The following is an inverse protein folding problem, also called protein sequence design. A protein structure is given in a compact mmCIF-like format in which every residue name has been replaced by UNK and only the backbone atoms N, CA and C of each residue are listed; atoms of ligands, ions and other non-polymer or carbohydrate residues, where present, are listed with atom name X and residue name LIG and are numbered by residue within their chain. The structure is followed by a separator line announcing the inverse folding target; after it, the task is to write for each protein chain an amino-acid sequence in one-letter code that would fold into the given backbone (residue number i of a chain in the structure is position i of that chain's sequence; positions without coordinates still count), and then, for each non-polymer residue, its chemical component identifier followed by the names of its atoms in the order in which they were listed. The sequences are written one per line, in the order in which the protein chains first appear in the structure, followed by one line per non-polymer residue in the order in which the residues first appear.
data_IF_154955487494
#
_entry.id   IF_154955487494
#
_cell.length_a   1.000
_cell.length_b   1.000
_cell.length_c   1.000
_cell.angle_alpha   90.00
_cell.angle_beta   90.00
_cell.angle_gamma   90.00
#
_symmetry.space_group_name_H-M   'P 1'
#
loop_
_entity.id
_entity.type
_entity.pdbx_description
1 polymer ?
#
# COMPACT_ATOMS: atom_id res chain seq x y z
N UNK A 1 8.92 9.00 23.35
CA UNK A 1 8.78 8.00 22.84
C UNK A 1 10.52 8.08 21.59
N UNK A 2 11.20 6.34 21.71
CA UNK A 2 11.85 6.04 21.36
C UNK A 2 12.00 6.08 19.91
N UNK A 3 12.38 6.22 18.02
CA UNK A 3 11.80 6.10 17.20
C UNK A 3 12.89 5.03 16.80
N UNK A 4 12.59 4.82 15.65
CA UNK A 4 13.70 3.78 14.68
C UNK A 4 13.62 4.15 13.25
N UNK A 5 14.41 4.39 12.56
CA UNK A 5 15.15 4.82 11.16
C UNK A 5 14.19 3.62 10.31
N UNK A 6 13.43 4.08 9.56
CA UNK A 6 13.17 2.84 8.05
C UNK A 6 13.70 3.20 6.94
N UNK A 7 13.90 2.66 5.74
CA UNK A 7 14.18 3.19 4.72
C UNK A 7 13.33 2.78 4.09
N UNK A 8 12.53 3.24 3.12
CA UNK A 8 11.88 3.09 1.73
C UNK A 8 13.43 3.51 0.71
N UNK A 9 13.83 2.28 0.20
CA UNK A 9 14.52 2.06 -0.83
C UNK A 9 14.02 2.71 -2.35
N UNK A 10 15.07 3.04 -3.23
CA UNK A 10 14.96 3.29 -4.38
C UNK A 10 13.79 2.95 -5.42
N UNK A 11 13.92 1.08 -5.27
CA UNK A 11 13.01 0.20 -5.67
C UNK A 11 11.98 -0.08 -4.48
N UNK A 12 10.66 0.68 -4.85
CA UNK A 12 9.76 0.40 -3.98
C UNK A 12 9.03 -0.72 -4.49
N UNK A 13 8.64 -1.50 -3.37
CA UNK A 13 7.38 -2.11 -3.26
C UNK A 13 6.02 -1.25 -2.93
N UNK A 14 4.83 -1.68 -3.99
CA UNK A 14 3.55 -0.69 -4.15
C UNK A 14 2.76 -1.35 -4.54
N UNK A 15 1.89 -1.56 -3.18
CA UNK A 15 0.15 -1.85 -2.96
C UNK A 15 -0.67 -1.59 -4.02
N UNK A 16 -1.38 -2.36 -5.15
CA UNK A 16 -2.71 -1.34 -5.96
C UNK A 16 -3.72 -2.37 -5.32
N UNK A 17 -4.29 -1.30 -5.04
CA UNK A 17 -5.94 -1.65 -4.54
C UNK A 17 -6.86 -0.99 -4.86
N UNK A 18 -8.05 -1.82 -5.18
CA UNK A 18 -9.18 -0.60 -5.48
C UNK A 18 -10.64 -1.83 -5.75
N UNK A 19 -11.90 -1.15 -5.02
CA UNK A 19 -12.63 -1.23 -5.03
C UNK A 19 -13.66 -1.68 -6.42
N UNK A 20 -14.55 -2.47 -6.56
CA UNK A 20 -15.05 -2.85 -7.85
C UNK A 20 -14.88 -1.60 -8.70
N UNK A 21 -16.04 -0.59 -8.31
CA UNK A 21 -16.35 0.70 -8.93
C UNK A 21 -15.30 1.52 -9.39
N UNK A 22 -13.81 1.42 -8.92
CA UNK A 22 -12.71 1.88 -9.37
C UNK A 22 -11.48 1.06 -9.68
N UNK A 23 -12.03 -0.27 -10.02
CA UNK A 23 -10.92 -1.03 -11.16
C UNK A 23 -10.36 -0.41 -12.51
N UNK A 24 -11.67 -0.30 -13.16
CA UNK A 24 -11.10 0.82 -14.05
C UNK A 24 -10.62 2.10 -14.26
N UNK A 25 -10.84 2.47 -13.14
CA UNK A 25 -9.77 3.94 -13.17
C UNK A 25 -8.44 3.44 -12.31
N UNK A 26 -8.47 2.62 -11.60
CA UNK A 26 -6.78 1.34 -11.45
C UNK A 26 -6.23 1.62 -12.39
N UNK A 27 -7.30 0.71 -13.44
CA UNK A 27 -6.16 0.21 -14.46
C UNK A 27 -5.60 1.96 -15.44
N UNK A 28 -6.74 2.73 -15.97
CA UNK A 28 -6.07 3.50 -16.68
C UNK A 28 -5.00 4.45 -15.80
N UNK A 29 -5.18 4.41 -14.78
CA UNK A 29 -3.91 4.98 -14.05
C UNK A 29 -2.68 4.62 -14.09
N UNK A 30 -2.68 3.28 -13.93
CA UNK A 30 -1.56 2.04 -14.40
C UNK A 30 -0.98 2.22 -15.80
N UNK A 31 -1.80 2.22 -17.00
CA UNK A 31 -1.30 2.43 -17.93
C UNK A 31 -0.79 3.92 -18.02
N UNK A 32 -1.43 4.79 -17.77
CA UNK A 32 -0.53 6.15 -18.05
C UNK A 32 0.93 6.02 -17.26
N UNK A 33 0.71 5.62 -15.61
CA UNK A 33 2.10 5.53 -15.35
C UNK A 33 3.16 4.70 -15.15
N UNK A 34 2.93 3.44 -16.42
CA UNK A 34 3.22 2.11 -16.11
C UNK A 34 4.92 2.60 -16.36
N UNK A 35 5.46 3.65 -17.44
CA UNK A 35 6.89 3.64 -17.40
C UNK A 35 7.51 3.56 -16.26
N UNK A 36 6.85 4.66 -14.93
CA UNK A 36 7.20 4.82 -13.77
C UNK A 36 7.30 2.92 -12.94
N UNK A 37 6.28 2.37 -13.00
CA UNK A 37 5.46 1.71 -12.06
C UNK A 37 5.95 0.40 -12.67
N UNK A 38 6.51 0.19 -13.38
CA UNK A 38 7.86 -0.99 -14.28
C UNK A 38 9.23 -1.04 -13.77
N UNK A 39 9.56 -0.19 -12.80
CA UNK A 39 10.73 0.14 -12.41
C UNK A 39 10.46 -0.69 -10.95
N UNK A 40 8.99 -0.72 -10.42
CA UNK A 40 8.99 -1.16 -8.71
C UNK A 40 8.28 -2.35 -8.79
N UNK A 41 8.45 -3.17 -7.54
CA UNK A 41 7.68 -4.12 -7.27
C UNK A 41 6.33 -4.26 -6.98
N UNK A 42 5.50 -4.53 -7.97
CA UNK A 42 3.88 -4.87 -7.54
C UNK A 42 3.10 -5.20 -7.05
N UNK A 43 2.04 -5.07 -6.43
CA UNK A 43 1.51 -6.38 -5.91
C UNK A 43 -0.08 -5.84 -5.24
N UNK A 44 -0.96 -6.89 -5.73
CA UNK A 44 -2.66 -6.09 -5.48
C UNK A 44 -3.26 -7.19 -5.33
N UNK A 45 -4.57 -6.47 -4.73
CA UNK A 45 -5.66 -8.01 -4.31
C UNK A 45 -6.47 -8.18 -5.80
N UNK A 46 -6.55 -9.50 -5.46
CA UNK A 46 -7.49 -10.31 -6.78
C UNK A 46 -7.28 -10.12 -7.62
N UNK A 47 -8.83 -9.63 -8.12
CA UNK A 47 -9.17 -8.86 -9.34
C UNK A 47 -8.56 -8.14 -10.09
N UNK A 48 -7.72 -7.13 -9.02
CA UNK A 48 -7.44 -5.93 -9.20
C UNK A 48 -5.93 -6.09 -10.08
N UNK A 49 -5.36 -7.62 -9.25
CA UNK A 49 -3.91 -7.99 -9.61
C UNK A 49 -3.62 -8.02 -11.36
N UNK A 50 -4.93 -9.07 -11.44
CA UNK A 50 -5.19 -9.72 -12.30
C UNK A 50 -5.32 -8.80 -13.85
N UNK A 51 -6.40 -8.02 -13.96
CA UNK A 51 -6.75 -6.98 -14.44
C UNK A 51 -5.62 -6.12 -15.09
N UNK A 52 -4.77 -5.97 -14.34
CA UNK A 52 -3.54 -5.00 -14.09
C UNK A 52 -2.58 -5.73 -15.44
N UNK A 53 -2.26 -6.82 -14.88
CA UNK A 53 -1.37 -7.94 -15.57
C UNK A 53 -1.79 -8.19 -16.86
N UNK A 54 -2.99 -8.63 -17.28
CA UNK A 54 -3.38 -8.83 -18.17
C UNK A 54 -3.70 -7.49 -19.76
N UNK A 55 -3.83 -6.36 -18.78
CA UNK A 55 -4.13 -5.08 -19.65
C UNK A 55 -3.42 -3.93 -19.68
N UNK A 56 -2.55 -3.83 -18.66
CA UNK A 56 -1.48 -2.74 -18.70
C UNK A 56 -0.38 -3.66 -18.43
N UNK A 57 0.13 -5.06 -18.56
CA UNK A 57 1.20 -5.41 -19.53
C UNK A 57 2.50 -5.11 -17.74
N UNK A 58 2.00 -4.91 -16.58
CA UNK A 58 2.56 -5.31 -15.28
C UNK A 58 2.69 -6.11 -15.06
N UNK A 59 3.64 -6.42 -14.32
CA UNK A 59 4.31 -7.95 -13.39
C UNK A 59 3.04 -7.12 -12.18
N UNK A 60 2.32 -7.56 -11.85
CA UNK A 60 1.72 -7.61 -10.14
C UNK A 60 1.39 -8.74 -9.55
N UNK A 61 2.21 -9.26 -8.49
CA UNK A 61 1.70 -10.21 -7.45
C UNK A 61 0.42 -9.90 -6.97
N UNK A 62 -0.12 -11.40 -7.47
CA UNK A 62 -1.53 -10.98 -6.48
C UNK A 62 -1.23 -11.73 -5.36
N UNK A 63 -2.17 -11.34 -4.63
CA UNK A 63 -2.68 -11.64 -3.18
C UNK A 63 -4.52 -12.42 -3.51
N UNK A 64 -4.95 -12.40 -2.30
CA UNK A 64 -6.51 -12.56 -2.20
C UNK A 64 -7.58 -11.15 -2.52
N UNK A 65 -8.67 -11.50 -2.46
CA UNK A 65 -9.66 -10.30 -2.32
C UNK A 65 -9.84 -9.69 -1.14
N UNK A 66 -9.71 -8.07 -1.55
CA UNK A 66 -10.27 -7.66 0.15
C UNK A 66 -11.02 -8.39 0.79
N UNK A 67 -12.36 -8.86 0.51
CA UNK A 67 -13.08 -9.38 1.11
C UNK A 67 -12.81 -11.07 2.05
N UNK A 68 -11.92 -11.36 1.12
CA UNK A 68 -11.34 -12.39 1.76
C UNK A 68 -10.20 -12.67 2.46
N UNK A 69 -9.66 -11.67 3.29
CA UNK A 69 -8.09 -11.35 3.60
C UNK A 69 -7.27 -10.92 3.07
N UNK A 70 -7.66 -10.30 1.66
CA UNK A 70 -6.28 -9.66 1.09
C UNK A 70 -5.89 -8.60 1.72
N UNK A 71 -6.41 -7.08 2.04
CA UNK A 71 -6.28 -6.34 2.77
C UNK A 71 -5.43 -6.38 4.00
N UNK A 72 -5.58 -7.64 4.88
CA UNK A 72 -4.97 -7.96 5.66
C UNK A 72 -3.75 -8.63 5.60
N UNK A 73 -3.93 -9.30 4.39
CA UNK A 73 -2.38 -10.01 3.92
C UNK A 73 -1.11 -8.75 3.07
N UNK A 74 -2.17 -7.49 2.80
CA UNK A 74 -1.08 -6.46 2.82
C UNK A 74 -0.59 -5.47 3.95
N UNK A 75 -1.64 -5.58 4.97
CA UNK A 75 -1.35 -5.33 6.31
C UNK A 75 -0.11 -5.78 7.55
N UNK A 76 -0.18 -7.17 7.01
CA UNK A 76 0.62 -7.59 7.54
C UNK A 76 2.35 -7.82 7.00
N UNK A 77 2.04 -7.33 5.24
CA UNK A 77 3.32 -7.26 4.90
C UNK A 77 4.41 -5.86 4.66
N UNK A 78 3.47 -4.90 5.15
CA UNK A 78 3.32 -3.31 5.81
C UNK A 78 4.15 -3.99 7.22
N UNK A 79 3.70 -4.13 7.77
CA UNK A 79 4.51 -4.34 9.08
C UNK A 79 5.60 -4.86 9.18
N UNK A 80 5.95 -6.47 8.36
CA UNK A 80 6.52 -6.89 7.97
C UNK A 80 8.32 -5.93 7.44
N UNK A 81 7.81 -4.92 6.58
CA UNK A 81 8.76 -3.78 5.75
C UNK A 81 8.55 -4.38 4.51
N UNK A 82 8.19 -4.86 4.02
CA UNK A 82 7.62 -5.43 2.42
C UNK A 82 6.73 -5.15 1.43
N UNK A 83 6.43 -3.81 2.01
CA UNK A 83 5.30 -2.83 1.30
C UNK A 83 5.80 -1.72 1.61
N UNK A 84 6.33 -0.40 0.88
CA UNK A 84 6.58 0.91 1.06
C UNK A 84 5.82 1.82 0.59
N UNK A 85 4.81 1.44 -0.23
CA UNK A 85 3.54 2.40 -0.59
C UNK A 85 2.36 1.55 -0.70
N UNK A 86 1.48 2.12 -0.73
CA UNK A 86 0.19 2.13 -1.42
C UNK A 86 -0.91 2.46 -1.89
N UNK A 87 -1.06 2.39 -3.26
CA UNK A 87 -2.04 3.16 -3.62
C UNK A 87 -3.64 2.13 -3.53
N UNK A 88 -4.55 2.91 -3.17
CA UNK A 88 -5.96 1.95 -3.33
C UNK A 88 -7.07 3.47 -3.36
N UNK A 89 -7.52 3.12 -4.35
CA UNK A 89 -8.67 3.74 -4.70
C UNK A 89 -9.72 2.98 -4.81
N UNK A 90 -10.39 3.46 -3.15
CA UNK A 90 -11.48 2.98 -2.27
C UNK A 90 -13.01 3.98 -3.28
N UNK A 91 -13.70 3.34 -3.39
CA UNK A 91 -15.03 3.81 -3.33
C UNK A 91 -15.83 4.42 -2.06
N UNK A 92 -15.75 5.98 -2.17
CA UNK A 92 -16.44 6.47 -1.30
C UNK A 92 -17.78 6.37 -0.61
N UNK A 93 -18.16 6.00 -2.24
CA UNK A 93 -19.84 6.41 -2.16
C UNK A 93 -20.84 4.66 -1.57
N UNK A 94 -20.30 4.07 -1.73
CA UNK A 94 -20.51 2.28 -1.70
C UNK A 94 -20.34 2.00 -0.04
N UNK A 95 -21.12 1.43 0.39
CA UNK A 95 -20.50 0.77 1.67
C UNK A 95 -19.80 -0.67 1.19
N UNK A 96 -18.71 -1.19 1.87
CA UNK A 96 -18.07 -2.89 1.70
C UNK A 96 -18.22 -3.13 2.62
N UNK A 97 -18.56 -4.47 2.85
CA UNK A 97 -19.05 -5.21 3.94
C UNK A 97 -17.45 -6.05 4.42
N UNK A 98 -16.36 -5.33 3.79
CA UNK A 98 -15.14 -5.04 4.62
C UNK A 98 -14.08 -3.86 5.14
N UNK A 99 -15.55 -3.02 4.91
CA UNK A 99 -14.95 -1.86 5.61
C UNK A 99 -13.86 -1.68 7.04
N UNK A 100 -14.04 -2.63 7.97
CA UNK A 100 -13.47 -2.59 8.88
C UNK A 100 -11.51 -3.17 8.38
N UNK A 101 -11.78 -3.48 7.20
CA UNK A 101 -10.05 -4.08 7.14
C UNK A 101 -10.01 -3.09 6.20
N UNK A 102 -10.38 -2.16 5.40
CA UNK A 102 -9.89 -1.08 4.46
C UNK A 102 -9.50 0.05 6.05
N UNK A 103 -10.29 0.27 6.76
CA UNK A 103 -9.50 1.12 8.16
C UNK A 103 -8.25 0.71 8.84
N UNK A 104 -8.50 -0.62 9.00
CA UNK A 104 -7.50 -1.58 9.35
C UNK A 104 -6.13 -1.04 9.18
N UNK A 105 -6.18 -1.29 7.15
CA UNK A 105 -5.16 -1.16 6.49
C UNK A 105 -4.56 -0.07 6.45
N UNK A 106 -5.68 0.96 6.21
CA UNK A 106 -5.17 2.55 7.01
C UNK A 106 -4.11 2.72 7.87
N UNK A 107 -5.06 2.48 8.70
CA UNK A 107 -4.12 2.83 10.10
C UNK A 107 -3.14 2.46 10.18
N UNK A 108 -2.69 0.93 9.68
CA UNK A 108 -1.56 0.56 10.01
C UNK A 108 -0.24 1.14 9.09
N UNK A 109 -1.06 1.40 7.62
CA UNK A 109 0.07 2.45 6.97
C UNK A 109 0.32 3.78 7.90
N UNK A 110 -0.59 4.36 8.50
CA UNK A 110 -0.15 5.32 9.13
C UNK A 110 1.02 5.10 10.18
N UNK A 111 0.70 4.11 11.26
CA UNK A 111 1.83 3.52 11.99
C UNK A 111 2.73 3.78 11.60
N UNK A 112 3.02 2.78 10.43
CA UNK A 112 4.21 2.68 10.04
C UNK A 112 4.91 3.58 8.76
N UNK A 113 4.39 4.59 8.94
CA UNK A 113 4.27 5.92 8.14
C UNK A 113 4.85 6.08 6.94
N UNK A 114 4.71 4.69 6.39
CA UNK A 114 4.37 4.66 4.63
C UNK A 114 3.80 5.62 3.55
N UNK A 115 3.54 6.10 2.48
CA UNK A 115 2.81 7.02 1.30
C UNK A 115 1.43 5.84 1.15
N UNK A 116 1.10 6.81 1.36
CA UNK A 116 -0.54 6.02 1.02
C UNK A 116 -1.70 7.46 -0.14
N UNK A 117 -2.52 6.47 -1.33
CA UNK A 117 -2.83 7.32 -1.86
C UNK A 117 -4.30 6.72 -1.82
N UNK A 118 -5.31 7.39 -1.26
CA UNK A 118 -6.66 6.49 -1.11
C UNK A 118 -7.48 7.31 -2.59
N UNK A 119 -6.75 8.30 -3.73
CA UNK A 119 -7.81 8.76 -4.70
C UNK A 119 -6.28 8.89 -5.83
N UNK A 120 -6.73 9.14 -6.97
CA UNK A 120 -6.24 9.55 -7.77
C UNK A 120 -5.01 10.89 -7.91
N UNK A 121 -5.99 11.28 -7.37
CA UNK A 121 -5.11 12.85 -7.51
C UNK A 121 -3.38 12.82 -6.42
N UNK A 122 -3.99 11.95 -5.14
CA UNK A 122 -2.60 11.99 -4.43
C UNK A 122 -1.66 11.02 -4.88
N UNK A 123 -2.45 10.01 -5.66
CA UNK A 123 -1.39 9.06 -6.37
C UNK A 123 -0.79 9.60 -7.39
N UNK A 124 -1.22 11.00 -8.30
CA UNK A 124 -0.49 11.24 -9.28
C UNK A 124 0.40 12.38 -8.33
N UNK A 125 0.55 13.15 -7.69
CA UNK A 125 1.52 13.94 -6.35
C UNK A 125 2.22 12.32 -5.95
N UNK A 126 2.30 11.68 -5.67
CA UNK A 126 3.53 10.61 -5.04
C UNK A 126 4.16 9.81 -6.12
N UNK A 127 3.63 9.50 -7.70
CA UNK A 127 3.76 9.04 -8.37
C UNK A 127 5.44 9.79 -9.28
N UNK A 128 4.49 11.01 -9.02
CA UNK A 128 5.75 12.19 -9.46
C UNK A 128 6.83 12.91 -8.94
N UNK A 129 6.91 12.59 -7.70
CA UNK A 129 7.96 13.09 -6.31
C UNK A 129 8.77 12.15 -6.56
N UNK A 130 10.03 13.66 -6.61
CA UNK A 130 11.47 12.94 -6.43
C UNK A 130 12.08 12.03 -5.45
N UNK A 131 11.22 11.53 -4.65
CA UNK A 131 11.13 10.57 -3.45
C UNK A 131 10.84 9.45 -4.51
N UNK A 132 10.11 9.15 -5.69
CA UNK A 132 10.30 7.70 -6.13
C UNK A 132 11.60 7.02 -6.64
N UNK A 133 12.12 7.83 -7.18
CA UNK A 133 13.43 7.69 -7.70
C UNK A 133 14.94 7.41 -6.70
N UNK A 134 14.53 7.67 -5.26
CA UNK A 134 15.64 7.58 -4.51
C UNK A 134 15.12 6.88 -3.54
N UNK A 135 16.31 6.97 -2.57
CA UNK A 135 16.36 6.15 -0.91
C UNK A 135 15.32 7.26 -0.34
N UNK A 136 14.29 7.38 1.10
CA UNK A 136 13.75 8.03 1.38
C UNK A 136 13.54 7.24 3.09
N UNK A 137 14.05 8.06 4.11
CA UNK A 137 14.18 7.75 5.76
C UNK A 137 13.30 8.75 6.04
N UNK A 138 12.61 8.13 6.95
CA UNK A 138 11.85 7.90 7.71
C UNK A 138 11.39 7.48 9.28
N UNK A 139 11.29 8.43 10.33
CA UNK A 139 10.84 7.73 11.71
C UNK A 139 9.86 7.10 12.14
N UNK A 140 9.65 5.83 12.60
CA UNK A 140 8.65 5.08 12.96
C UNK A 140 8.67 4.81 14.43
N UNK A 141 7.71 4.47 15.27
CA UNK A 141 7.52 4.49 16.70
C UNK A 141 8.24 2.83 17.03
N UNK A 142 8.95 3.00 18.04
CA UNK A 142 10.15 1.98 18.32
C UNK A 142 8.69 1.17 19.32
N UNK A 143 7.85 0.56 19.05
CA UNK A 143 6.94 -0.52 18.96
C UNK A 143 7.51 -1.83 19.82
N UNK A 144 8.81 -2.09 19.47
CA UNK A 144 9.31 -3.22 20.43
C UNK A 144 9.24 -3.09 21.55
N UNK A 145 10.01 -1.77 21.67
CA UNK A 145 10.21 -1.30 23.55
C UNK A 145 9.44 -1.20 24.16
N UNK A 146 8.38 -0.56 23.73
CA UNK A 146 7.24 -0.38 23.90
C UNK A 146 6.39 -1.58 24.22
N UNK A 147 6.62 -2.41 23.70
CA UNK A 147 5.86 -3.53 24.44
C UNK A 147 6.80 -4.35 25.44
N UNK A 148 8.14 -4.61 25.12
CA UNK A 148 9.17 -4.90 26.29
C UNK A 148 8.78 -4.09 27.71
N UNK A 149 8.70 -2.38 27.21
CA UNK A 149 8.62 -1.88 28.74
C UNK A 149 7.17 -2.58 29.48
N UNK A 150 5.96 -2.37 28.49
CA UNK A 150 4.65 -3.19 29.24
C UNK A 150 4.70 -4.51 29.92
N UNK A 151 5.58 -5.19 29.03
CA UNK A 151 5.60 -6.43 29.53
C UNK A 151 6.41 -6.62 31.22
N UNK A 152 7.18 -5.61 31.18
CA UNK A 152 7.62 -5.41 32.60
C UNK A 152 7.38 -5.20 33.46
N UNK A 153 6.28 -3.92 33.06
CA UNK A 153 5.33 -3.29 34.14
C UNK A 153 3.78 -4.00 34.66
N UNK A 154 3.75 -5.20 33.99
CA UNK A 154 2.56 -6.33 34.50
C UNK A 154 2.89 -7.15 35.27
#
# INVERSE_FOLDING_TARGET
MEYLTMTIREQKNIALIAHDGKKQEMLQWCIANREILKKHHLCGTGTTARMITEQAGLSVKGYNSGPLGGDQQVGAKIVEGQIDMVIFFSDPLTAQPHDPDVKALLRIAQVYDIPIANNKATADFLMHSTFMDTCYEHQVENFKQAVEHRAATL
#
